data_IF_641778117620
#
_entry.id   IF_641778117620
#
_cell.length_a   1.000
_cell.length_b   1.000
_cell.length_c   1.000
_cell.angle_alpha   90.00
_cell.angle_beta   90.00
_cell.angle_gamma   90.00
#
_symmetry.space_group_name_H-M   'P 1'
#
loop_
_entity.id
_entity.type
_entity.pdbx_description
1 polymer ?
#
# COMPACT_ATOMS: atom_id res chain seq x y z
N UNK A 1 7.30 17.43 12.89
CA UNK A 1 7.29 15.96 13.10
C UNK A 1 8.27 15.92 12.47
N UNK A 2 9.17 14.63 12.83
CA UNK A 2 10.26 14.14 12.49
C UNK A 2 9.81 12.60 12.82
N UNK A 3 8.92 12.26 11.63
CA UNK A 3 8.87 10.46 11.99
C UNK A 3 10.06 9.62 12.01
N UNK A 4 9.87 8.62 13.14
CA UNK A 4 11.22 7.92 12.97
C UNK A 4 11.46 7.27 12.37
N UNK A 5 12.28 7.21 11.45
CA UNK A 5 12.71 6.15 10.21
C UNK A 5 13.33 4.76 10.88
N UNK A 6 12.56 3.82 10.72
CA UNK A 6 13.51 2.85 11.32
C UNK A 6 14.73 2.00 10.43
N UNK A 7 15.38 1.92 11.14
CA UNK A 7 16.99 2.14 9.88
C UNK A 7 16.70 0.57 9.19
N UNK A 8 15.92 -0.38 9.54
CA UNK A 8 15.71 -1.71 8.68
C UNK A 8 14.64 -2.01 7.58
N UNK A 9 14.19 0.00 7.44
CA UNK A 9 12.85 -0.58 6.19
C UNK A 9 13.15 -0.92 5.03
N UNK A 10 12.89 -2.02 4.12
CA UNK A 10 13.57 -2.13 2.99
C UNK A 10 13.09 -1.66 2.00
N UNK A 11 11.96 -0.62 2.05
CA UNK A 11 11.40 0.14 0.66
C UNK A 11 11.55 1.34 1.01
N UNK A 12 11.65 2.30 0.10
CA UNK A 12 11.41 3.75 0.19
C UNK A 12 10.56 4.44 -1.03
N UNK A 13 9.52 3.26 -1.51
CA UNK A 13 8.49 3.95 -1.95
C UNK A 13 6.37 3.18 -1.27
N UNK A 14 5.52 3.62 -1.63
CA UNK A 14 4.77 3.09 -1.58
C UNK A 14 4.26 2.00 -2.12
N UNK A 15 4.98 1.77 -3.20
CA UNK A 15 4.92 0.26 -3.87
C UNK A 15 5.64 -0.55 -3.22
N UNK A 16 6.93 -0.26 -2.97
CA UNK A 16 7.58 -1.17 -1.94
C UNK A 16 7.10 -1.43 -0.81
N UNK A 17 6.66 -0.40 -0.10
CA UNK A 17 5.35 -0.52 1.50
C UNK A 17 4.13 -1.71 1.04
N UNK A 18 3.58 -1.69 0.12
CA UNK A 18 2.52 -2.40 -0.31
C UNK A 18 3.38 -4.05 -0.99
N UNK A 19 4.48 -4.18 -1.49
CA UNK A 19 5.24 -5.40 -2.04
C UNK A 19 5.55 -6.19 -0.43
N UNK A 20 5.78 -5.29 0.04
CA UNK A 20 6.45 -5.70 1.31
C UNK A 20 5.66 -6.32 2.26
N UNK A 21 4.16 -5.49 2.63
CA UNK A 21 3.11 -5.96 3.08
C UNK A 21 2.35 -7.58 2.51
N UNK A 22 2.33 -7.33 1.02
CA UNK A 22 1.61 -8.63 0.56
C UNK A 22 2.57 -9.63 0.28
N UNK A 23 4.18 -9.50 0.28
CA UNK A 23 4.89 -10.52 0.34
C UNK A 23 5.12 -11.50 -1.10
N UNK A 24 3.69 -11.14 -1.89
CA UNK A 24 4.40 -11.64 -3.54
C UNK A 24 3.88 -10.66 -4.49
N UNK A 25 3.49 -10.28 -5.91
CA UNK A 25 3.33 -9.30 -6.70
C UNK A 25 1.56 -9.35 -6.62
N UNK A 26 1.26 -8.41 -6.48
CA UNK A 26 -0.04 -8.50 -6.81
C UNK A 26 -0.73 -8.64 -8.03
N UNK A 27 -2.19 -8.70 -8.05
CA UNK A 27 -3.61 -8.63 -9.46
C UNK A 27 -3.90 -7.14 -8.88
N UNK A 28 -4.67 -6.43 -9.84
CA UNK A 28 -5.27 -5.50 -10.17
C UNK A 28 -6.57 -6.00 -9.38
N UNK A 29 -6.99 -4.81 -8.23
CA UNK A 29 -8.45 -4.97 -7.26
C UNK A 29 -7.89 -5.95 -6.48
N UNK A 30 -6.68 -6.47 -6.06
CA UNK A 30 -5.79 -6.76 -4.89
C UNK A 30 -5.89 -5.47 -4.02
N UNK A 31 -6.83 -5.71 -2.35
CA UNK A 31 -6.55 -4.71 -1.19
C UNK A 31 -6.01 -5.69 -0.02
N UNK A 32 -5.49 -4.76 0.60
CA UNK A 32 -5.25 -5.24 1.83
C UNK A 32 -5.45 -3.76 2.59
N UNK A 33 -5.70 -3.96 4.43
CA UNK A 33 -5.94 -3.15 5.02
C UNK A 33 -4.52 -2.89 6.21
N UNK A 34 -4.50 -2.03 6.61
CA UNK A 34 -3.28 -1.44 7.75
C UNK A 34 -3.18 -0.69 8.10
N UNK A 35 -3.18 0.29 9.74
CA UNK A 35 -3.41 1.09 10.29
C UNK A 35 -4.73 1.69 10.20
N UNK A 36 -5.78 1.46 10.12
CA UNK A 36 -7.09 2.03 10.11
C UNK A 36 -7.11 2.60 8.19
N UNK A 37 -6.43 2.53 7.15
CA UNK A 37 -6.32 2.39 6.08
C UNK A 37 -6.37 1.08 5.11
N UNK A 38 -7.15 1.62 3.91
CA UNK A 38 -7.01 0.51 2.96
C UNK A 38 -6.67 0.71 1.97
N UNK A 39 -5.35 -0.04 0.92
CA UNK A 39 -4.82 -0.06 0.14
C UNK A 39 -5.01 -1.09 -1.02
N UNK A 40 -5.51 -0.39 -1.95
CA UNK A 40 -5.76 -1.02 -3.40
C UNK A 40 -5.10 -0.74 -4.37
N UNK A 41 -4.99 -1.76 -5.14
CA UNK A 41 -3.88 -1.71 -6.24
C UNK A 41 -5.16 -1.51 -7.57
N UNK A 42 -4.44 -0.14 -8.92
CA UNK A 42 -5.89 -0.37 -9.77
C UNK A 42 -5.30 -0.19 -10.56
N UNK A 43 -3.77 -0.10 -10.64
CA UNK A 43 -3.08 -0.13 -11.75
C UNK A 43 -1.56 -0.66 -12.06
N UNK A 44 -1.31 -1.54 -12.78
CA UNK A 44 -0.13 -2.38 -12.82
C UNK A 44 0.52 -1.99 -14.05
N UNK A 45 1.72 -1.49 -14.13
CA UNK A 45 2.94 -1.49 -15.53
C UNK A 45 3.75 -2.69 -15.73
N UNK A 46 3.10 -3.82 -15.88
CA UNK A 46 3.84 -5.25 -15.86
C UNK A 46 3.74 -5.53 -14.58
N UNK A 47 5.31 -5.79 -13.85
CA UNK A 47 5.66 -6.22 -12.64
C UNK A 47 5.85 -4.93 -11.44
N UNK A 48 5.40 -3.44 -11.62
CA UNK A 48 5.88 -2.28 -11.07
C UNK A 48 4.14 -1.77 -10.86
N UNK A 49 4.07 -1.85 -9.50
CA UNK A 49 2.86 -1.14 -8.88
C UNK A 49 2.43 0.31 -9.36
N UNK A 50 1.94 0.92 -10.42
CA UNK A 50 1.92 1.99 -11.12
C UNK A 50 0.70 3.07 -10.26
N UNK A 51 -0.09 2.54 -10.27
CA UNK A 51 -0.95 3.64 -8.59
C UNK A 51 -1.90 2.54 -8.05
N UNK A 52 -2.20 3.46 -7.26
CA UNK A 52 -2.71 3.05 -5.27
C UNK A 52 -4.00 3.65 -5.16
N UNK A 53 -5.02 3.11 -4.92
CA UNK A 53 -5.87 3.38 -4.26
C UNK A 53 -6.11 3.74 -3.05
N UNK A 54 -5.92 4.69 -1.98
CA UNK A 54 -5.51 4.42 -0.85
C UNK A 54 -7.32 5.41 0.29
N UNK A 55 -8.04 4.58 1.04
CA UNK A 55 -9.07 5.31 1.99
C UNK A 55 -9.24 4.81 3.00
N UNK A 56 -9.77 5.79 3.74
CA UNK A 56 -9.70 5.27 5.55
C UNK A 56 -10.56 4.44 5.50
N UNK A 57 -10.54 3.59 6.70
CA UNK A 57 -11.63 2.88 6.69
C UNK A 57 -12.66 3.51 7.55
N UNK A 58 -12.56 4.64 7.98
CA UNK A 58 -13.62 5.34 8.56
C UNK A 58 -14.63 6.10 7.89
N UNK A 59 -14.59 6.14 6.01
CA UNK A 59 -15.58 6.38 5.22
C UNK A 59 -16.30 5.48 4.43
N UNK A 60 -17.46 4.92 5.70
CA UNK A 60 -18.63 4.26 5.56
C UNK A 60 -19.67 4.66 6.75
N UNK A 61 -19.47 5.59 7.28
CA UNK A 61 -20.60 5.74 8.46
C UNK A 61 -20.97 6.92 8.26
N UNK A 62 -21.82 7.74 6.95
CA UNK A 62 -22.91 8.57 6.84
C UNK A 62 -24.11 7.92 6.72
#
# INVERSE_FOLDING_TARGET
MRFPIEDDVEYNTIAGYVLEELKHLPDVGESFSRNGWTFEIVDLDGRRIDKLLVSSQQQDAE
#
